data_IF_281012795894
#
_entry.id   IF_281012795894
#
_cell.length_a   1.000
_cell.length_b   1.000
_cell.length_c   1.000
_cell.angle_alpha   90.00
_cell.angle_beta   90.00
_cell.angle_gamma   90.00
#
_symmetry.space_group_name_H-M   'P 1'
#
loop_
_entity.id
_entity.type
_entity.pdbx_description
1 polymer ?
#
# COMPACT_ATOMS: atom_id res chain seq x y z
N UNK A 1 34.92 -9.88 42.15
CA UNK A 1 33.63 -9.73 40.63
C UNK A 1 33.92 -10.22 39.91
N UNK A 2 32.35 -11.42 39.65
CA UNK A 2 32.63 -12.78 39.67
C UNK A 2 31.14 -13.26 38.80
N UNK A 3 31.62 -13.91 37.70
CA UNK A 3 30.35 -14.43 37.25
C UNK A 3 29.23 -13.91 36.50
N UNK A 4 28.06 -12.42 37.20
CA UNK A 4 27.00 -12.05 36.92
C UNK A 4 27.42 -10.59 35.71
N UNK A 5 28.45 -10.20 35.50
CA UNK A 5 28.95 -9.34 34.34
C UNK A 5 29.01 -9.74 33.12
N UNK A 6 29.43 -11.36 33.53
CA UNK A 6 30.03 -12.23 32.12
C UNK A 6 28.95 -12.40 31.68
N UNK A 7 27.66 -13.27 32.39
CA UNK A 7 26.73 -13.51 32.09
C UNK A 7 25.02 -12.34 31.32
N UNK A 8 25.79 -11.17 32.00
CA UNK A 8 25.31 -10.01 31.84
C UNK A 8 24.89 -9.89 30.17
N UNK A 9 26.75 -9.33 29.69
CA UNK A 9 27.00 -9.73 28.63
C UNK A 9 26.49 -10.78 27.51
N UNK A 10 26.60 -11.98 27.84
CA UNK A 10 26.35 -12.54 26.81
C UNK A 10 24.73 -13.02 26.86
N UNK A 11 23.79 -12.93 27.79
CA UNK A 11 22.62 -12.27 27.52
C UNK A 11 22.32 -11.30 26.46
N UNK A 12 22.41 -10.13 26.79
CA UNK A 12 23.14 -8.62 26.18
C UNK A 12 23.41 -9.06 24.09
N UNK A 13 24.25 -9.75 24.22
CA UNK A 13 24.78 -10.32 22.65
C UNK A 13 23.89 -11.56 22.33
N UNK A 14 23.18 -12.40 23.24
CA UNK A 14 22.57 -13.32 22.57
C UNK A 14 20.64 -12.65 22.50
N UNK A 15 20.32 -11.25 23.25
CA UNK A 15 19.36 -10.45 22.77
C UNK A 15 19.37 -9.69 21.29
N UNK A 16 20.87 -9.36 20.97
CA UNK A 16 21.10 -8.45 20.14
C UNK A 16 21.11 -9.38 18.44
N UNK A 17 21.66 -10.87 18.93
CA UNK A 17 21.52 -11.63 17.51
C UNK A 17 20.06 -11.60 17.27
N UNK A 18 19.14 -12.41 18.31
CA UNK A 18 17.51 -12.45 17.80
C UNK A 18 16.95 -11.51 17.49
N UNK A 19 17.52 -10.01 18.03
CA UNK A 19 16.48 -8.96 17.45
C UNK A 19 16.86 -8.86 15.81
N UNK A 20 18.23 -9.25 15.41
CA UNK A 20 19.19 -9.13 13.79
C UNK A 20 18.33 -10.42 12.87
N UNK A 21 17.98 -11.05 13.53
CA UNK A 21 17.41 -12.61 12.39
C UNK A 21 15.74 -12.34 12.77
N UNK A 22 14.96 -11.40 13.40
CA UNK A 22 13.37 -11.08 13.21
C UNK A 22 13.31 -10.23 11.64
N UNK A 23 14.11 -9.94 11.34
CA UNK A 23 13.46 -9.14 9.93
C UNK A 23 13.91 -9.64 8.80
N UNK A 24 14.81 -10.90 8.58
CA UNK A 24 15.34 -11.50 7.40
C UNK A 24 14.23 -12.41 6.88
N UNK A 25 12.80 -12.33 6.58
CA UNK A 25 12.37 -12.73 6.38
C UNK A 25 12.29 -12.84 4.53
N UNK A 26 12.78 -13.97 3.89
CA UNK A 26 13.53 -14.03 2.69
C UNK A 26 12.60 -14.03 1.75
N UNK A 27 13.20 -13.19 0.76
CA UNK A 27 12.45 -12.43 -0.80
C UNK A 27 11.25 -13.77 -1.58
N UNK A 28 11.81 -15.01 -1.23
CA UNK A 28 10.58 -16.27 -1.39
C UNK A 28 9.86 -16.48 -1.17
N UNK A 29 9.72 -16.31 0.45
CA UNK A 29 8.34 -16.13 1.21
C UNK A 29 7.39 -15.21 1.11
N UNK A 30 7.24 -14.03 0.04
CA UNK A 30 6.76 -12.98 -0.63
C UNK A 30 5.98 -13.40 -1.74
N UNK A 31 5.03 -13.97 -2.17
CA UNK A 31 4.20 -13.31 -4.05
C UNK A 31 3.46 -12.32 -3.72
N UNK A 32 4.00 -10.84 -3.69
CA UNK A 32 4.37 -10.04 -4.19
C UNK A 32 2.52 -9.56 -5.27
N UNK A 33 1.83 -8.82 -4.92
CA UNK A 33 0.91 -8.60 -5.48
C UNK A 33 1.25 -7.52 -6.57
N UNK A 34 1.53 -7.29 -7.51
CA UNK A 34 2.13 -6.54 -8.64
C UNK A 34 1.25 -6.63 -9.09
N UNK A 35 1.42 -4.39 -9.65
CA UNK A 35 0.61 -3.89 -10.77
C UNK A 35 1.26 -2.66 -11.34
N UNK A 36 0.57 -2.52 -12.63
CA UNK A 36 0.30 -1.19 -13.29
C UNK A 36 -0.53 -0.18 -13.38
N UNK A 37 -0.62 1.01 -13.13
CA UNK A 37 -1.53 2.29 -12.79
C UNK A 37 -1.34 3.47 -13.55
N UNK A 38 -2.53 3.48 -14.85
CA UNK A 38 -2.69 4.38 -15.61
C UNK A 38 -3.40 5.28 -15.05
N UNK A 39 -2.72 6.58 -15.87
CA UNK A 39 -3.43 7.76 -15.38
C UNK A 39 -4.16 8.45 -16.30
N UNK A 40 -4.81 9.78 -16.79
CA UNK A 40 -5.10 10.37 -17.35
C UNK A 40 -4.38 10.36 -18.92
N UNK A 41 -5.57 9.65 -19.86
CA UNK A 41 -4.41 9.89 -21.20
C UNK A 41 -3.54 8.26 -21.20
N UNK A 42 -3.93 7.29 -21.07
CA UNK A 42 -2.97 6.55 -21.12
C UNK A 42 -1.68 6.73 -20.60
N UNK A 43 -1.14 8.40 -19.92
CA UNK A 43 -0.02 8.02 -18.76
C UNK A 43 0.45 7.00 -17.86
N UNK A 44 1.47 6.59 -17.43
CA UNK A 44 1.79 6.04 -16.10
C UNK A 44 1.47 7.08 -14.93
N UNK A 45 0.53 6.25 -14.02
CA UNK A 45 0.34 6.94 -12.63
C UNK A 45 0.93 6.97 -11.80
N UNK A 46 2.34 7.93 -11.97
CA UNK A 46 3.61 7.79 -11.02
C UNK A 46 3.23 8.48 -10.12
N UNK A 47 3.89 8.11 -8.97
CA UNK A 47 3.80 8.90 -7.11
C UNK A 47 2.03 7.95 -6.75
N UNK A 48 1.24 7.73 -7.51
CA UNK A 48 -0.16 7.52 -7.31
C UNK A 48 -0.28 6.61 -5.75
N UNK A 49 -1.35 6.64 -4.95
CA UNK A 49 -1.17 6.40 -3.85
C UNK A 49 -1.85 4.64 -4.05
N UNK A 50 -1.32 3.87 -3.41
CA UNK A 50 -1.77 2.30 -3.26
C UNK A 50 -2.46 1.62 -1.85
N UNK A 51 -2.69 1.49 -1.46
CA UNK A 51 -3.58 0.87 -0.11
C UNK A 51 -3.50 -0.27 0.20
N UNK A 52 -2.37 -0.96 0.94
CA UNK A 52 -2.62 -2.51 1.52
C UNK A 52 -3.50 -3.05 2.95
N UNK A 53 -4.38 -3.30 2.96
CA UNK A 53 -5.23 -3.82 4.02
C UNK A 53 -4.69 -5.69 3.57
N UNK A 54 -3.83 -6.08 4.96
CA UNK A 54 -3.60 -7.17 4.95
C UNK A 54 -4.86 -8.43 5.30
N UNK A 55 -5.80 -7.87 5.95
CA UNK A 55 -6.94 -8.24 6.74
C UNK A 55 -6.92 -8.71 7.93
N UNK A 56 -5.66 -7.76 8.71
CA UNK A 56 -5.54 -7.94 10.29
C UNK A 56 -6.06 -6.11 10.36
N UNK A 57 -6.60 -5.42 9.47
CA UNK A 57 -7.36 -4.09 9.91
C UNK A 57 -6.35 -3.09 9.78
N UNK A 58 -4.98 -3.41 9.81
CA UNK A 58 -4.07 -2.24 9.59
C UNK A 58 -3.83 -1.96 8.02
N UNK A 59 -3.71 -0.62 7.34
CA UNK A 59 -4.19 -0.46 6.23
C UNK A 59 -2.60 0.32 6.06
N UNK A 60 -1.83 0.28 4.78
CA UNK A 60 -0.66 0.50 4.92
C UNK A 60 -0.62 1.27 3.64
N UNK A 61 0.33 2.16 3.44
CA UNK A 61 0.52 2.91 2.18
C UNK A 61 1.90 2.76 1.46
N UNK A 62 1.44 2.53 -0.15
CA UNK A 62 2.65 2.56 -0.93
C UNK A 62 2.52 3.67 -2.14
N UNK A 63 3.31 4.09 -2.76
CA UNK A 63 3.17 4.67 -3.73
C UNK A 63 3.60 4.11 -5.12
N UNK A 64 3.01 4.38 -6.27
CA UNK A 64 3.61 4.04 -7.73
C UNK A 64 5.37 4.48 -8.23
N UNK A 65 5.94 3.91 -8.59
CA UNK A 65 7.11 4.46 -9.82
C UNK A 65 6.97 5.53 -10.77
N UNK A 66 7.82 5.81 -11.27
CA UNK A 66 7.68 6.49 -12.08
C UNK A 66 7.56 5.94 -13.66
N UNK A 67 7.17 4.69 -13.51
CA UNK A 67 6.28 3.85 -15.03
C UNK A 67 4.75 3.29 -13.85
N UNK A 68 4.66 3.88 -13.15
CA UNK A 68 3.60 3.63 -12.48
C UNK A 68 2.97 2.55 -11.80
N UNK A 69 4.31 1.72 -11.35
CA UNK A 69 4.05 0.35 -10.80
C UNK A 69 4.39 0.61 -9.92
N UNK A 70 3.90 -0.91 -9.23
CA UNK A 70 3.88 -1.16 -7.49
C UNK A 70 3.87 -2.87 -7.58
N UNK A 71 4.49 -3.36 -6.18
CA UNK A 71 4.69 -4.42 -5.44
C UNK A 71 4.63 -4.50 -4.27
N UNK A 72 3.31 -5.40 -3.70
CA UNK A 72 3.51 -5.43 -1.87
C UNK A 72 3.61 -6.27 -1.70
N UNK A 73 4.76 -6.10 -0.31
CA UNK A 73 4.87 -7.02 0.39
C UNK A 73 4.02 -7.72 1.04
N UNK A 74 3.41 -9.02 0.54
CA UNK A 74 2.45 -9.79 1.06
C UNK A 74 2.70 -11.37 1.07
N UNK A 75 3.11 -11.65 2.31
CA UNK A 75 3.15 -13.15 2.99
C UNK A 75 2.38 -14.10 2.03
N UNK A 76 2.59 -15.23 1.99
CA UNK A 76 1.58 -16.30 1.47
C UNK A 76 0.32 -16.22 1.50
N UNK A 77 0.71 -17.15 2.93
CA UNK A 77 -0.77 -16.76 3.86
C UNK A 77 -1.51 -15.64 3.88
N UNK A 78 -1.55 -14.50 3.84
CA UNK A 78 -2.00 -13.48 3.66
C UNK A 78 -2.97 -12.99 2.73
N UNK A 79 -2.69 -13.77 1.61
CA UNK A 79 -3.03 -13.26 0.08
C UNK A 79 -4.45 -13.28 -0.06
N UNK A 80 -5.09 -14.36 0.41
CA UNK A 80 -6.43 -14.77 -0.25
C UNK A 80 -7.08 -13.66 0.74
N UNK A 81 -6.56 -13.36 2.07
CA UNK A 81 -7.40 -12.33 2.79
C UNK A 81 -6.77 -11.13 2.49
N UNK A 82 -5.65 -10.75 1.63
CA UNK A 82 -5.51 -9.31 1.45
C UNK A 82 -6.36 -8.75 0.55
N UNK A 83 -6.74 -7.01 0.49
CA UNK A 83 -7.16 -6.22 -0.04
C UNK A 83 -6.32 -5.16 -0.40
N UNK A 84 -6.05 -4.53 -1.42
CA UNK A 84 -5.56 -3.54 -1.86
C UNK A 84 -6.51 -2.53 -2.94
N UNK A 85 -6.38 -1.27 -2.54
CA UNK A 85 -7.30 -0.26 -3.30
C UNK A 85 -6.29 0.74 -3.70
N UNK A 86 -6.37 1.01 -4.94
CA UNK A 86 -5.79 1.76 -5.63
C UNK A 86 -6.71 2.85 -6.16
N UNK A 87 -5.75 4.45 -5.98
CA UNK A 87 -6.15 5.43 -6.18
C UNK A 87 -5.52 6.45 -6.95
N UNK A 88 -5.45 6.60 -8.01
CA UNK A 88 -4.94 7.50 -8.94
C UNK A 88 -6.31 8.87 -8.99
N UNK A 89 -5.31 9.74 -8.65
CA UNK A 89 -5.99 11.29 -8.09
C UNK A 89 -7.05 11.56 -9.12
N UNK A 90 -8.21 12.15 -8.93
CA UNK A 90 -9.53 12.13 -10.28
C UNK A 90 -10.09 11.14 -10.61
N UNK A 91 -9.48 9.69 -10.35
CA UNK A 91 -9.86 8.43 -11.04
C UNK A 91 -10.76 7.85 -10.13
N UNK A 92 -11.79 6.85 -10.69
CA UNK A 92 -12.37 5.75 -9.98
C UNK A 92 -11.52 4.73 -9.03
N UNK A 93 -11.93 4.76 -8.17
CA UNK A 93 -10.84 3.53 -7.17
C UNK A 93 -10.68 2.09 -7.89
N UNK A 94 -9.80 1.42 -7.81
CA UNK A 94 -9.72 0.05 -7.91
C UNK A 94 -9.52 -0.60 -7.18
N UNK A 95 -10.32 -1.91 -6.50
CA UNK A 95 -10.33 -3.04 -5.71
C UNK A 95 -9.81 -3.92 -5.98
N UNK A 96 -8.25 -4.57 -5.95
CA UNK A 96 -7.99 -5.61 -6.37
C UNK A 96 -7.75 -6.85 -4.84
N UNK A 97 -8.49 -7.81 -5.40
CA UNK A 97 -8.49 -9.12 -4.54
C UNK A 97 -7.91 -10.03 -5.06
N UNK A 98 -6.93 -11.17 -4.63
CA UNK A 98 -6.55 -11.76 -5.25
C UNK A 98 -7.53 -13.00 -5.45
N UNK A 99 -8.03 -13.16 -6.41
CA UNK A 99 -8.53 -14.31 -6.57
C UNK A 99 -7.57 -14.72 -7.59
N UNK A 100 -7.82 -16.29 -8.09
CA UNK A 100 -6.65 -16.93 -8.42
C UNK A 100 -6.66 -16.51 -10.08
N UNK A 101 -6.90 -15.80 -10.65
CA UNK A 101 -6.90 -15.29 -11.57
C UNK A 101 -5.86 -14.37 -12.31
N UNK A 102 -5.09 -13.76 -11.33
CA UNK A 102 -3.93 -12.58 -11.19
C UNK A 102 -2.33 -13.12 -11.66
N UNK A 103 -2.66 -14.45 -12.64
CA UNK A 103 -1.13 -14.65 -13.30
C UNK A 103 -0.66 -13.26 -14.00
N UNK A 104 -0.01 -12.85 -13.63
CA UNK A 104 0.79 -11.81 -14.21
C UNK A 104 0.63 -9.95 -14.00
N UNK A 105 1.32 -9.28 -13.98
CA UNK A 105 1.21 -7.84 -13.66
C UNK A 105 -0.27 -7.40 -14.00
N UNK A 106 -0.80 -7.59 -12.81
CA UNK A 106 -1.92 -6.32 -13.32
C UNK A 106 -2.32 -4.98 -13.88
N UNK A 107 -2.91 -4.62 -15.14
CA UNK A 107 -3.53 -3.46 -15.33
C UNK A 107 -4.42 -2.64 -15.46
N UNK A 108 -4.14 -1.38 -14.07
CA UNK A 108 -5.57 -1.14 -13.90
C UNK A 108 -5.49 0.30 -14.91
N UNK A 109 -6.18 0.83 -15.47
CA UNK A 109 -6.73 1.87 -16.84
C UNK A 109 -7.38 2.74 -15.75
N UNK A 110 -7.29 3.85 -16.26
CA UNK A 110 -7.65 5.16 -15.50
C UNK A 110 -9.24 4.88 -16.20
N UNK A 111 -9.96 6.01 -15.10
CA UNK A 111 -11.40 6.04 -15.61
C UNK A 111 -11.86 7.42 -14.41
N UNK A 112 -11.97 8.06 -14.92
CA UNK A 112 -12.93 9.91 -14.41
C UNK A 112 -13.68 9.08 -13.40
N UNK A 113 -13.62 9.43 -12.58
CA UNK A 113 -14.72 9.87 -10.93
C UNK A 113 -15.23 10.73 -11.18
N UNK A 114 -16.67 10.88 -10.77
CA UNK A 114 -17.58 11.33 -10.78
C UNK A 114 -17.85 11.97 -9.63
N UNK A 115 -17.89 13.55 -9.61
CA UNK A 115 -17.94 14.35 -7.85
C UNK A 115 -19.59 13.74 -7.25
N UNK A 116 -20.66 13.23 -8.22
CA UNK A 116 -21.79 13.46 -7.44
C UNK A 116 -21.94 12.33 -7.55
N UNK A 117 -21.36 11.21 -6.65
CA UNK A 117 -22.00 10.14 -6.61
C UNK A 117 -20.37 9.18 -5.57
N UNK A 118 -20.96 8.58 -4.43
CA UNK A 118 -19.95 8.12 -3.94
C UNK A 118 -19.58 6.73 -4.01
N UNK A 119 -18.50 6.60 -4.24
CA UNK A 119 -18.07 5.51 -4.90
C UNK A 119 -18.04 3.94 -3.60
N UNK A 120 -18.70 3.16 -4.03
CA UNK A 120 -18.83 2.06 -3.25
C UNK A 120 -18.03 0.99 -3.09
N UNK A 121 -16.93 1.58 -2.25
CA UNK A 121 -15.93 0.52 -2.14
C UNK A 121 -16.02 -1.01 -1.36
N UNK A 122 -17.20 -0.77 -0.53
CA UNK A 122 -17.43 -2.28 0.10
C UNK A 122 -17.88 -2.90 -0.64
N UNK A 123 -18.48 -2.50 -1.80
CA UNK A 123 -19.26 -3.53 -2.73
C UNK A 123 -18.33 -4.78 -3.70
N UNK A 124 -16.64 -3.69 -3.92
CA UNK A 124 -15.77 -3.95 -4.72
C UNK A 124 -14.65 -5.22 -3.08
N UNK A 125 -14.71 -5.10 -2.19
CA UNK A 125 -14.29 -5.92 -1.20
C UNK A 125 -13.26 -5.25 -0.23
N UNK A 126 -13.58 -3.86 -0.21
CA UNK A 126 -12.77 -3.12 0.62
C UNK A 126 -12.85 -2.92 1.42
N UNK A 127 -12.38 -3.01 3.22
CA UNK A 127 -12.71 -3.16 4.09
C UNK A 127 -12.66 -1.94 5.54
N UNK A 128 -11.51 -1.60 4.98
CA UNK A 128 -10.60 -0.16 5.43
C UNK A 128 -12.31 1.41 5.08
N UNK A 129 -11.66 2.26 6.17
CA UNK A 129 -11.91 3.76 5.03
C UNK A 129 -11.58 3.92 3.87
N UNK A 130 -12.36 4.88 3.52
CA UNK A 130 -11.65 5.22 2.49
C UNK A 130 -10.68 6.51 2.73
N UNK A 131 -9.65 6.08 2.02
CA UNK A 131 -8.55 7.66 1.97
C UNK A 131 -9.03 8.45 1.02
N UNK A 132 -8.57 9.79 1.92
CA UNK A 132 -9.02 11.34 0.89
C UNK A 132 -8.27 11.65 -0.35
N UNK A 133 -7.14 10.70 -0.78
CA UNK A 133 -6.98 10.47 -2.13
C UNK A 133 -7.68 9.55 -3.09
N UNK A 134 -8.24 9.02 -2.69
CA UNK A 134 -9.35 8.13 -3.22
C UNK A 134 -10.39 9.09 -3.88
N UNK A 135 -10.87 9.82 -3.44
CA UNK A 135 -11.91 10.61 -3.74
C UNK A 135 -11.80 11.70 -5.18
N UNK A 136 -13.08 12.36 -5.84
CA UNK A 136 -13.30 12.46 -7.09
C UNK A 136 -12.17 14.07 -6.71
N UNK A 137 -12.09 14.40 -5.71
CA UNK A 137 -11.63 16.31 -5.96
C UNK A 137 -10.26 16.08 -5.20
N UNK A 138 -9.39 14.48 -4.80
CA UNK A 138 -8.31 14.81 -4.94
C UNK A 138 -7.29 14.80 -5.96
N UNK A 139 -8.30 15.01 -7.04
CA UNK A 139 -6.82 15.49 -8.43
C UNK A 139 -6.33 17.14 -7.95
N UNK A 140 -7.41 17.52 -7.18
CA UNK A 140 -7.20 19.14 -6.84
C UNK A 140 -6.02 19.73 -5.71
N UNK A 141 -5.44 18.58 -5.24
CA UNK A 141 -4.81 18.68 -3.67
C UNK A 141 -3.41 17.37 -4.20
N UNK A 142 -3.21 17.03 -5.12
CA UNK A 142 -2.44 16.17 -5.64
C UNK A 142 -1.19 16.52 -5.82
N UNK A 143 -0.21 16.40 -4.97
CA UNK A 143 0.96 16.73 -5.15
C UNK A 143 2.16 15.20 -5.34
N UNK A 144 3.16 15.45 -6.37
CA UNK A 144 3.79 14.02 -6.38
C UNK A 144 4.62 14.53 -5.09
N UNK A 145 4.96 13.27 -4.38
CA UNK A 145 5.95 13.61 -3.09
C UNK A 145 7.10 13.76 -3.91
N UNK A 146 7.40 15.00 -2.93
CA UNK A 146 9.13 14.77 -3.32
C UNK A 146 10.47 13.28 -3.51
N UNK A 147 10.88 13.42 -4.58
CA UNK A 147 11.43 11.78 -4.70
C UNK A 147 10.64 10.68 -5.24
N UNK A 148 9.66 10.68 -5.47
CA UNK A 148 9.33 9.85 -6.21
C UNK A 148 9.32 9.56 -7.76
N UNK A 149 10.95 10.38 -8.03
CA UNK A 149 11.06 9.90 -9.69
C UNK A 149 12.04 9.00 -9.88
N UNK A 150 12.52 7.94 -8.68
CA UNK A 150 13.52 7.07 -8.81
C UNK A 150 13.71 5.95 -8.40
N UNK A 151 12.54 6.20 -7.02
CA UNK A 151 13.05 4.76 -5.83
C UNK A 151 11.97 3.78 -6.32
N UNK A 152 12.31 2.95 -6.05
CA UNK A 152 11.86 1.31 -6.11
C UNK A 152 10.95 1.73 -5.16
N UNK A 153 9.61 1.89 -4.81
CA UNK A 153 8.19 1.69 -3.86
C UNK A 153 8.76 2.69 -2.55
N UNK A 154 8.74 4.02 -2.26
CA UNK A 154 9.00 4.35 -0.71
C UNK A 154 7.32 3.90 -0.18
N UNK A 155 8.05 3.15 0.83
CA UNK A 155 6.35 2.92 1.74
C UNK A 155 6.54 4.62 2.59
N UNK A 156 4.90 4.78 2.34
CA UNK A 156 4.73 6.62 3.36
C UNK A 156 4.15 5.86 4.32
N UNK A 157 5.37 5.77 5.29
CA UNK A 157 5.02 5.62 6.80
C UNK A 157 4.19 6.59 7.34
N UNK A 158 3.54 7.61 6.74
CA UNK A 158 2.68 8.27 7.14
C UNK A 158 1.34 7.76 6.99
N UNK A 159 0.42 7.92 8.25
CA UNK A 159 -0.98 7.35 8.28
C UNK A 159 -1.50 7.78 6.91
N UNK A 160 -2.67 6.76 6.24
CA UNK A 160 -3.08 7.38 5.38
C UNK A 160 -4.33 8.41 6.00
N UNK A 161 -4.15 9.94 5.23
CA UNK A 161 -5.44 10.70 5.39
C UNK A 161 -6.55 10.03 4.89
N UNK A 162 -7.30 10.11 6.13
CA UNK A 162 -8.79 9.85 5.73
C UNK A 162 -9.36 10.60 5.70
N UNK A 163 -9.37 12.09 5.82
CA UNK A 163 -9.98 13.04 5.82
C UNK A 163 -10.71 13.27 6.96
N UNK A 164 -10.61 14.55 7.78
CA UNK A 164 -11.77 14.36 8.33
C UNK A 164 -13.20 15.83 7.47
N UNK A 165 -14.15 14.78 7.39
CA UNK A 165 -15.40 15.85 6.73
C UNK A 165 -16.44 14.42 6.59
N UNK A 166 -17.45 14.91 7.59
CA UNK A 166 -18.37 14.32 7.19
C UNK A 166 -19.05 15.27 6.25
N UNK A 167 -20.19 14.82 5.38
CA UNK A 167 -20.70 16.04 4.29
C UNK A 167 -21.21 17.35 5.15
N UNK A 168 -21.31 18.42 3.92
CA UNK A 168 -21.67 19.23 4.92
C UNK A 168 -22.99 19.77 5.13
N UNK A 169 -23.32 20.03 6.11
CA UNK A 169 -25.19 19.36 6.67
C UNK A 169 -25.94 20.62 5.80
#
# INVERSE_FOLDING_TARGET
MRRTEVNVLAVIGALALLSAVSAFIPRWAYRGITGRDMGPGDEPAAGAPVFLDRGDGVIERFLTDSAGRFSLPVAFHQVERASVLICVPGGVPHVATRSRHMIGPARFNYTPQSTDRAWPARRFGWRGPIPRACHADSAYFWRLPPGAGAEPMAVSTSEPDWGRDAPPK
#
